data_IF_454878315508
#
_entry.id   IF_454878315508
#
_cell.length_a   1.000
_cell.length_b   1.000
_cell.length_c   1.000
_cell.angle_alpha   90.00
_cell.angle_beta   90.00
_cell.angle_gamma   90.00
#
_symmetry.space_group_name_H-M   'P 1'
#
loop_
_entity.id
_entity.type
_entity.pdbx_description
1 polymer ?
#
# COMPACT_ATOMS: atom_id res chain seq x y z
N UNK A 1 16.18 65.03 29.22
CA UNK A 1 15.59 63.61 29.30
C UNK A 1 14.62 63.43 28.16
N UNK A 2 15.36 62.32 27.66
CA UNK A 2 14.28 61.31 26.90
C UNK A 2 13.25 61.31 26.62
N UNK A 3 12.32 61.47 25.47
CA UNK A 3 12.47 60.63 23.36
C UNK A 3 11.21 61.20 22.63
N UNK A 4 11.66 61.44 21.56
CA UNK A 4 10.58 61.07 20.36
C UNK A 4 11.30 62.09 19.12
N UNK A 5 11.71 61.40 18.32
CA UNK A 5 11.30 61.68 16.45
C UNK A 5 11.71 60.75 15.97
N UNK A 6 10.68 60.66 14.74
CA UNK A 6 9.86 59.62 14.23
C UNK A 6 10.16 60.33 12.83
N UNK A 7 11.02 59.47 11.39
CA UNK A 7 11.29 59.65 10.46
C UNK A 7 11.78 60.80 9.82
N UNK A 8 13.13 60.86 9.24
CA UNK A 8 13.60 61.07 7.77
C UNK A 8 14.64 60.53 7.48
N UNK A 9 14.91 59.59 6.67
CA UNK A 9 16.15 58.99 5.61
C UNK A 9 15.87 58.32 5.07
N UNK A 10 14.68 58.26 4.02
CA UNK A 10 14.18 57.93 2.94
C UNK A 10 14.51 58.41 1.69
N UNK A 11 16.01 59.34 1.41
CA UNK A 11 16.41 59.75 0.56
C UNK A 11 17.96 59.84 0.37
N UNK A 12 18.51 58.59 1.01
CA UNK A 12 20.30 58.55 0.83
C UNK A 12 20.56 57.46 0.30
N UNK A 13 19.53 56.21 0.60
CA UNK A 13 19.84 54.78 0.00
C UNK A 13 19.00 54.60 -1.23
N UNK A 14 18.42 55.47 -2.10
CA UNK A 14 17.89 55.49 -3.54
C UNK A 14 19.07 56.22 -4.30
N UNK A 15 20.18 56.88 -3.95
CA UNK A 15 20.84 57.23 -4.89
C UNK A 15 22.04 56.94 -5.35
N UNK A 16 22.68 55.63 -4.37
CA UNK A 16 23.58 54.74 -4.52
C UNK A 16 23.75 53.14 -5.61
N UNK A 17 22.32 52.68 -5.13
CA UNK A 17 21.98 51.72 -5.82
C UNK A 17 21.78 51.89 -7.40
N UNK A 18 21.70 53.08 -8.03
CA UNK A 18 21.37 53.55 -9.49
C UNK A 18 22.66 53.16 -10.08
N UNK A 19 23.90 53.10 -9.59
CA UNK A 19 24.79 52.84 -10.42
C UNK A 19 25.63 51.92 -10.67
N UNK A 20 24.83 50.46 -9.95
CA UNK A 20 25.41 49.16 -10.47
C UNK A 20 24.65 48.33 -10.75
N UNK A 21 23.82 48.75 -11.89
CA UNK A 21 22.86 47.76 -13.07
C UNK A 21 23.86 47.80 -13.90
N UNK A 22 25.05 46.82 -13.84
CA UNK A 22 25.78 46.06 -14.87
C UNK A 22 25.03 46.16 -15.89
N UNK A 23 25.17 46.41 -17.01
CA UNK A 23 24.48 46.22 -17.83
C UNK A 23 24.89 44.60 -18.65
N UNK A 24 23.60 43.94 -18.45
CA UNK A 24 23.41 42.32 -18.96
C UNK A 24 23.84 42.80 -20.39
N UNK A 25 25.51 42.51 -20.63
CA UNK A 25 25.98 42.30 -21.69
C UNK A 25 25.04 40.70 -21.91
N UNK A 26 23.95 40.48 -22.89
CA UNK A 26 23.34 39.41 -23.55
C UNK A 26 24.58 38.70 -23.99
N UNK A 27 25.40 37.88 -24.00
CA UNK A 27 25.99 37.08 -24.41
C UNK A 27 25.04 36.50 -25.78
N UNK A 28 24.66 37.04 -26.71
CA UNK A 28 24.41 36.68 -28.14
C UNK A 28 25.47 35.10 -27.93
N UNK A 29 24.96 34.36 -27.13
CA UNK A 29 25.95 32.68 -27.71
C UNK A 29 25.14 31.90 -28.82
N UNK A 30 26.47 32.39 -30.50
CA UNK A 30 25.66 31.61 -31.15
C UNK A 30 25.18 30.34 -31.47
N UNK A 31 24.36 30.50 -31.62
CA UNK A 31 23.48 28.73 -32.09
C UNK A 31 24.64 27.56 -32.20
N UNK A 32 25.54 27.89 -32.41
CA UNK A 32 26.59 27.18 -33.01
C UNK A 32 27.72 26.75 -31.93
N UNK A 33 27.99 27.44 -30.81
CA UNK A 33 28.61 27.16 -29.75
C UNK A 33 27.39 25.68 -28.79
N UNK A 34 26.07 26.26 -28.56
CA UNK A 34 25.02 25.60 -28.31
C UNK A 34 24.72 24.30 -28.63
N UNK A 35 25.20 24.02 -29.97
CA UNK A 35 25.35 22.39 -30.46
C UNK A 35 26.43 21.62 -29.79
N UNK A 36 27.74 22.88 -29.64
CA UNK A 36 29.08 22.23 -28.85
C UNK A 36 28.77 22.15 -27.66
N UNK A 37 27.83 22.02 -26.64
CA UNK A 37 27.27 21.84 -25.54
C UNK A 37 26.85 20.30 -25.44
N UNK A 38 27.75 19.26 -24.58
CA UNK A 38 27.27 18.75 -23.93
C UNK A 38 25.96 18.20 -23.54
N UNK A 39 24.97 17.84 -24.94
CA UNK A 39 23.64 17.21 -24.18
C UNK A 39 23.51 16.16 -23.29
N UNK A 40 23.97 16.26 -21.86
CA UNK A 40 24.07 15.23 -20.37
C UNK A 40 22.33 14.15 -21.07
N UNK A 41 22.41 13.57 -21.67
CA UNK A 41 21.70 12.82 -22.11
C UNK A 41 21.01 11.75 -20.23
N UNK A 42 20.53 13.06 -19.74
CA UNK A 42 19.46 12.10 -18.56
C UNK A 42 18.62 11.03 -18.61
N UNK A 43 18.21 10.72 -20.11
CA UNK A 43 17.49 10.01 -20.20
C UNK A 43 17.73 8.25 -19.55
N UNK A 44 16.57 7.97 -18.27
CA UNK A 44 16.77 6.75 -18.00
C UNK A 44 16.97 5.85 -18.92
N UNK A 45 17.71 4.46 -19.41
CA UNK A 45 17.86 3.63 -19.80
C UNK A 45 16.83 3.28 -20.42
N UNK A 46 15.50 2.99 -19.98
CA UNK A 46 14.48 2.01 -20.19
C UNK A 46 13.24 2.69 -19.56
N UNK A 47 12.70 2.79 -20.43
CA UNK A 47 11.19 3.93 -20.19
C UNK A 47 9.88 2.92 -19.62
N UNK A 48 10.20 2.14 -19.96
CA UNK A 48 9.05 0.88 -19.51
C UNK A 48 9.38 0.46 -18.37
N UNK A 49 10.57 0.48 -17.84
CA UNK A 49 10.49 -0.45 -16.62
C UNK A 49 10.12 0.07 -15.15
N UNK A 50 9.42 -0.41 -14.22
CA UNK A 50 9.25 0.09 -13.05
C UNK A 50 10.21 -0.34 -12.29
N UNK A 51 10.53 1.48 -11.39
CA UNK A 51 11.47 1.52 -10.34
C UNK A 51 10.65 1.55 -8.97
N UNK A 52 11.24 0.44 -8.03
CA UNK A 52 10.33 0.18 -6.38
C UNK A 52 11.45 1.12 -5.69
N UNK A 53 10.80 1.68 -4.72
CA UNK A 53 10.80 2.47 -3.76
C UNK A 53 10.52 1.88 -2.17
N UNK A 54 11.44 2.06 -1.15
CA UNK A 54 10.73 1.10 0.10
C UNK A 54 11.16 2.24 1.47
N UNK A 55 10.58 2.53 2.26
CA UNK A 55 11.07 2.93 3.36
C UNK A 55 10.09 2.94 4.53
N UNK A 56 10.46 3.22 6.10
CA UNK A 56 9.97 2.99 6.96
C UNK A 56 10.75 2.19 7.91
N UNK A 57 10.28 1.30 8.61
CA UNK A 57 11.20 -0.06 9.56
C UNK A 57 12.30 -1.14 9.04
N UNK A 58 13.54 -0.81 9.21
CA UNK A 58 14.51 -1.77 8.79
C UNK A 58 14.84 -2.80 9.19
N UNK A 59 14.14 -2.92 10.58
CA UNK A 59 15.00 -3.83 11.31
C UNK A 59 14.94 -5.41 10.76
N UNK A 60 13.39 -5.79 10.31
CA UNK A 60 13.39 -7.14 10.20
C UNK A 60 13.84 -7.08 8.32
N UNK A 61 14.06 -6.27 8.24
CA UNK A 61 14.70 -7.02 6.64
C UNK A 61 14.15 -6.39 5.65
N UNK A 62 12.59 -5.68 5.91
CA UNK A 62 11.13 -5.91 4.68
C UNK A 62 11.76 -4.87 3.89
N UNK A 63 12.28 -3.69 3.94
CA UNK A 63 12.52 -3.03 2.96
C UNK A 63 13.43 -3.27 1.65
N UNK A 64 14.25 -4.59 2.09
CA UNK A 64 14.84 -5.21 0.94
C UNK A 64 16.17 -4.12 0.89
N UNK A 65 16.40 -2.90 1.15
CA UNK A 65 17.50 -1.99 0.95
C UNK A 65 19.06 -2.74 2.04
N UNK A 66 19.60 -2.39 0.66
CA UNK A 66 21.49 -3.11 1.10
C UNK A 66 22.04 -1.66 1.99
N UNK A 67 21.80 -1.57 2.73
CA UNK A 67 22.29 -0.50 3.74
C UNK A 67 23.71 -1.57 5.32
N UNK A 68 24.80 -1.06 4.68
CA UNK A 68 25.49 -1.39 6.12
C UNK A 68 27.11 -0.01 5.37
N UNK A 69 26.55 0.93 6.31
CA UNK A 69 27.37 2.33 6.91
C UNK A 69 28.02 2.24 8.00
N UNK A 70 28.99 1.80 8.21
CA UNK A 70 30.02 1.46 9.35
C UNK A 70 29.04 0.73 10.75
N UNK A 71 29.20 -0.36 9.98
CA UNK A 71 28.34 -1.62 10.43
C UNK A 71 27.30 -1.51 11.83
N UNK A 72 26.91 -0.37 10.99
CA UNK A 72 25.64 -0.04 12.15
C UNK A 72 24.10 -0.36 11.16
N UNK A 73 23.44 -0.97 11.22
CA UNK A 73 22.03 -1.15 10.56
C UNK A 73 21.18 0.43 10.86
N UNK A 74 20.89 1.11 10.23
CA UNK A 74 20.09 2.30 10.62
C UNK A 74 18.70 1.33 10.98
N UNK A 75 17.64 1.60 11.76
CA UNK A 75 16.68 1.13 12.81
C UNK A 75 15.49 1.30 11.54
N UNK A 76 15.49 2.54 11.30
CA UNK A 76 14.36 3.44 10.14
C UNK A 76 15.34 4.07 9.23
N UNK A 77 14.19 4.04 7.86
CA UNK A 77 14.75 4.76 6.50
C UNK A 77 13.70 5.52 6.09
N UNK A 78 14.36 6.92 6.70
CA UNK A 78 12.96 7.75 6.67
C UNK A 78 12.53 8.94 5.55
N UNK A 79 13.31 8.36 4.13
CA UNK A 79 12.83 8.99 2.83
C UNK A 79 12.57 7.17 2.26
N UNK A 80 11.80 7.44 0.85
CA UNK A 80 11.79 6.49 -0.05
C UNK A 80 12.89 6.23 -0.36
N UNK A 81 13.87 4.96 -0.42
CA UNK A 81 14.35 4.73 -1.17
C UNK A 81 14.64 3.61 -2.22
N UNK A 82 15.61 3.87 -3.42
CA UNK A 82 15.23 3.07 -4.94
C UNK A 82 15.99 1.66 -4.56
N UNK A 83 15.08 0.98 -4.34
CA UNK A 83 15.63 -0.23 -4.88
C UNK A 83 16.72 -0.71 -5.94
N UNK A 84 17.79 -1.48 -6.48
CA UNK A 84 18.55 -1.84 -6.96
C UNK A 84 17.97 -2.76 -7.41
N UNK A 85 17.23 -3.68 -6.38
CA UNK A 85 17.19 -5.47 -7.25
C UNK A 85 16.00 -4.91 -8.25
N UNK A 86 15.35 -3.82 -8.16
CA UNK A 86 14.19 -3.33 -9.16
C UNK A 86 14.72 -2.56 -10.37
N UNK A 87 16.24 -2.45 -11.21
CA UNK A 87 16.75 -1.99 -12.00
C UNK A 87 17.23 -3.24 -12.68
N UNK A 88 17.44 -4.19 -11.96
CA UNK A 88 17.53 -5.74 -12.53
C UNK A 88 16.27 -6.76 -12.97
N UNK A 89 15.26 -6.67 -12.23
CA UNK A 89 14.05 -7.32 -12.04
C UNK A 89 13.13 -6.50 -12.37
N UNK A 90 12.08 -6.55 -13.30
CA UNK A 90 10.99 -5.47 -13.49
C UNK A 90 9.75 -6.14 -12.29
N UNK A 91 9.77 -5.59 -11.53
CA UNK A 91 8.48 -5.55 -10.22
C UNK A 91 7.47 -5.33 -11.02
N UNK A 92 6.01 -5.77 -11.10
CA UNK A 92 5.09 -5.63 -11.49
C UNK A 92 4.10 -5.55 -10.50
N UNK A 93 4.21 -6.12 -9.31
CA UNK A 93 3.19 -6.06 -7.82
C UNK A 93 4.32 -5.96 -6.28
N UNK A 94 3.83 -5.33 -5.56
CA UNK A 94 4.28 -5.27 -4.52
C UNK A 94 3.46 -5.81 -3.72
N UNK A 95 3.63 -6.91 -2.13
CA UNK A 95 2.91 -6.81 -0.99
C UNK A 95 3.68 -6.41 0.02
N UNK A 96 3.58 -5.70 0.85
CA UNK A 96 3.97 -5.60 2.14
C UNK A 96 2.78 -6.48 2.97
N UNK A 97 3.70 -6.89 3.93
CA UNK A 97 3.06 -7.63 5.68
C UNK A 97 3.24 -7.59 6.72
N UNK A 98 3.43 -7.84 7.69
CA UNK A 98 4.19 -7.57 9.03
C UNK A 98 5.52 -7.48 8.88
N UNK A 99 5.91 -7.20 8.88
CA UNK A 99 7.79 -6.94 9.06
C UNK A 99 8.00 -7.64 7.69
N UNK A 100 7.58 -7.87 6.25
CA UNK A 100 8.19 -8.45 5.43
C UNK A 100 7.66 -7.84 3.78
N UNK A 101 8.07 -7.80 3.26
CA UNK A 101 7.51 -7.62 1.63
C UNK A 101 7.63 -8.69 0.74
N UNK A 102 6.98 -8.98 -0.63
CA UNK A 102 6.86 -9.79 -1.52
C UNK A 102 7.11 -9.06 -2.40
N UNK A 103 7.56 -9.39 -3.41
CA UNK A 103 7.48 -8.62 -5.00
C UNK A 103 7.20 -9.76 -5.96
N UNK A 104 6.15 -9.46 -7.33
CA UNK A 104 5.86 -10.34 -8.16
C UNK A 104 6.63 -9.59 -8.90
N UNK A 105 7.28 -10.62 -10.12
CA UNK A 105 8.23 -10.19 -10.89
C UNK A 105 8.03 -10.54 -12.10
N UNK A 106 7.75 -9.85 -13.48
CA UNK A 106 7.71 -10.68 -15.22
C UNK A 106 8.89 -10.79 -15.13
N UNK A 107 9.02 -12.09 -15.50
CA UNK A 107 10.62 -12.89 -15.84
C UNK A 107 10.21 -13.66 -16.83
N UNK A 108 11.55 -13.82 -17.44
CA UNK A 108 11.19 -15.33 -18.61
C UNK A 108 11.19 -16.55 -18.01
N UNK A 109 12.57 -16.22 -16.90
CA UNK A 109 12.73 -17.55 -15.98
C UNK A 109 11.88 -18.28 -14.92
N UNK A 110 11.94 -18.94 -14.43
CA UNK A 110 10.79 -19.66 -13.26
C UNK A 110 10.82 -19.25 -12.52
N UNK A 111 11.54 -18.04 -11.83
CA UNK A 111 11.30 -16.75 -10.67
C UNK A 111 10.47 -16.15 -10.49
N UNK A 112 9.26 -16.26 -10.39
CA UNK A 112 8.60 -15.49 -10.27
C UNK A 112 7.98 -14.73 -8.98
N UNK A 113 8.52 -15.09 -8.11
CA UNK A 113 8.05 -13.92 -6.67
C UNK A 113 9.22 -13.82 -5.95
N UNK A 114 9.79 -12.77 -5.30
CA UNK A 114 10.69 -12.29 -4.31
C UNK A 114 10.38 -12.13 -2.87
N UNK A 115 10.72 -12.54 -2.23
CA UNK A 115 10.42 -11.94 -0.63
C UNK A 115 11.93 -11.29 -0.02
N UNK A 116 11.60 -10.69 0.93
CA UNK A 116 12.43 -10.25 1.71
C UNK A 116 11.66 -9.49 3.07
N UNK A 117 12.29 -9.34 4.53
CA UNK A 117 12.13 -9.48 5.98
C UNK A 117 11.73 -10.61 6.98
N UNK A 118 11.27 -10.55 7.67
CA UNK A 118 10.64 -11.81 8.88
C UNK A 118 10.31 -12.46 7.88
N UNK A 119 10.87 -13.75 8.23
CA UNK A 119 10.35 -15.18 8.12
C UNK A 119 10.69 -16.30 8.72
N UNK A 120 9.69 -15.99 9.88
CA UNK A 120 9.79 -16.96 10.98
C UNK A 120 8.59 -18.05 10.83
N UNK A 121 7.97 -17.88 9.64
CA UNK A 121 6.68 -18.65 9.46
C UNK A 121 6.53 -19.50 8.19
N UNK A 122 7.47 -19.10 7.60
CA UNK A 122 7.92 -19.23 5.84
C UNK A 122 6.85 -18.48 5.02
N UNK A 123 6.79 -17.31 5.19
CA UNK A 123 5.79 -16.56 4.35
C UNK A 123 6.44 -16.02 3.28
N UNK A 124 8.02 -15.83 3.21
CA UNK A 124 8.80 -15.78 1.95
C UNK A 124 9.42 -17.24 1.66
N UNK A 125 8.57 -17.99 1.70
CA UNK A 125 9.24 -19.71 1.46
C UNK A 125 10.46 -20.32 2.95
N UNK A 126 10.61 -21.31 2.14
CA UNK A 126 12.06 -21.83 2.96
C UNK A 126 13.37 -20.94 2.10
N UNK A 127 13.54 -19.94 3.60
CA UNK A 127 14.67 -19.76 3.51
C UNK A 127 16.05 -19.76 4.35
N UNK A 128 17.22 -20.39 3.86
CA UNK A 128 17.98 -21.06 4.92
C UNK A 128 19.49 -20.88 4.22
N UNK A 129 20.54 -21.12 5.50
CA UNK A 129 22.53 -20.88 4.68
C UNK A 129 22.51 -22.19 5.24
N UNK A 130 23.07 -23.12 4.83
CA UNK A 130 23.57 -24.50 5.13
C UNK A 130 22.03 -25.17 5.69
N UNK A 131 22.23 -26.00 6.94
CA UNK A 131 21.30 -26.39 7.60
C UNK A 131 20.55 -25.43 8.47
N UNK A 132 20.40 -23.91 8.56
CA UNK A 132 20.60 -23.27 9.69
C UNK A 132 19.03 -22.16 8.92
N UNK A 133 17.66 -22.03 8.92
CA UNK A 133 16.90 -21.55 8.89
C UNK A 133 17.00 -19.54 9.61
N UNK A 134 16.76 -18.97 7.85
CA UNK A 134 16.90 -17.47 8.49
C UNK A 134 15.39 -16.99 8.72
N UNK A 135 15.07 -16.76 10.11
CA UNK A 135 14.18 -15.66 10.50
C UNK A 135 13.95 -14.37 9.99
N UNK A 136 15.23 -13.78 9.32
CA UNK A 136 15.24 -12.35 8.44
C UNK A 136 15.88 -12.24 7.36
N UNK A 137 15.52 -12.22 6.64
CA UNK A 137 15.56 -12.04 5.06
C UNK A 137 16.34 -10.16 4.43
N UNK A 138 17.27 -9.57 5.12
CA UNK A 138 17.01 -8.45 4.43
C UNK A 138 17.51 -7.91 2.88
N UNK A 139 17.40 -8.99 2.12
CA UNK A 139 17.37 -8.69 0.64
C UNK A 139 16.53 -9.19 0.10
N UNK A 140 15.66 -9.32 -1.44
CA UNK A 140 15.13 -10.09 -2.00
C UNK A 140 15.46 -11.36 -2.51
N UNK A 141 15.09 -12.37 -2.01
CA UNK A 141 15.49 -14.02 -2.31
C UNK A 141 14.55 -14.17 -2.96
N UNK A 142 14.93 -15.46 -3.49
CA UNK A 142 13.65 -16.50 -4.75
C UNK A 142 12.58 -17.12 -3.78
N UNK A 143 11.16 -16.78 -4.05
CA UNK A 143 10.25 -17.88 -3.04
C UNK A 143 10.13 -18.77 -4.03
N UNK A 144 10.17 -19.87 -3.65
CA UNK A 144 10.31 -20.88 -4.40
C UNK A 144 9.00 -21.37 -4.54
N UNK A 145 7.99 -21.29 -5.45
CA UNK A 145 6.74 -22.11 -5.97
C UNK A 145 6.28 -22.90 -6.55
N UNK A 146 5.59 -23.68 -6.38
CA UNK A 146 5.36 -25.27 -6.92
C UNK A 146 4.31 -25.08 -7.90
N UNK A 147 5.24 -24.45 -8.69
CA UNK A 147 4.17 -23.86 -10.33
C UNK A 147 4.68 -25.26 -11.22
N UNK A 148 3.00 -25.57 -12.05
CA UNK A 148 3.39 -26.57 -13.00
C UNK A 148 3.84 -26.05 -14.22
N UNK A 149 4.15 -24.76 -14.57
CA UNK A 149 4.46 -23.92 -15.27
C UNK A 149 5.40 -22.65 -15.52
N UNK A 150 6.34 -22.98 -14.83
CA UNK A 150 6.64 -21.67 -14.46
C UNK A 150 6.72 -20.46 -15.45
N UNK A 151 7.45 -20.80 -16.29
CA UNK A 151 8.15 -20.57 -17.75
C UNK A 151 6.33 -19.36 -18.65
N UNK A 152 5.01 -20.15 -18.54
CA UNK A 152 3.87 -19.76 -18.83
C UNK A 152 3.37 -19.13 -17.86
N UNK A 153 3.07 -19.08 -16.80
CA UNK A 153 2.41 -18.45 -15.43
C UNK A 153 3.05 -17.37 -14.89
N UNK A 154 2.35 -16.24 -15.31
CA UNK A 154 1.69 -14.50 -14.66
C UNK A 154 1.38 -14.66 -13.49
N UNK A 155 2.02 -13.77 -12.58
CA UNK A 155 1.42 -13.31 -10.86
C UNK A 155 0.70 -12.52 -11.21
N UNK A 156 -0.73 -12.29 -11.21
CA UNK A 156 -1.97 -11.39 -11.45
C UNK A 156 -1.88 -10.70 -9.96
N UNK A 157 -1.68 -11.10 -8.98
CA UNK A 157 -1.85 -10.50 -7.67
C UNK A 157 -0.91 -10.87 -6.54
N UNK A 158 -0.34 -9.88 -5.81
CA UNK A 158 0.20 -10.88 -4.36
C UNK A 158 -0.42 -9.86 -3.33
N UNK A 159 -0.70 -10.82 -2.21
CA UNK A 159 -1.40 -10.34 -0.73
C UNK A 159 -0.88 -10.47 0.15
N UNK A 160 -0.59 -9.77 1.44
CA UNK A 160 0.64 -10.32 2.56
C UNK A 160 -0.04 -9.47 4.08
N UNK A 161 -0.61 -11.05 4.46
CA UNK A 161 -1.03 -10.72 6.06
C UNK A 161 0.27 -10.70 7.25
N UNK A 162 -0.10 -10.95 8.07
CA UNK A 162 0.73 -11.03 9.62
C UNK A 162 1.82 -11.88 9.34
N UNK A 163 1.41 -13.14 8.63
CA UNK A 163 2.48 -13.90 8.83
C UNK A 163 2.16 -15.10 7.83
N UNK A 164 1.42 -14.33 6.46
CA UNK A 164 0.95 -15.66 5.64
C UNK A 164 1.12 -14.65 4.27
N UNK A 165 1.66 -15.06 3.08
CA UNK A 165 1.41 -14.72 1.74
C UNK A 165 0.49 -15.63 0.57
N UNK A 166 -0.27 -14.73 -0.05
CA UNK A 166 -1.02 -15.17 -1.35
C UNK A 166 -0.83 -14.80 -2.41
N UNK A 167 -0.63 -15.35 -3.64
CA UNK A 167 -0.06 -15.18 -4.86
C UNK A 167 -0.78 -16.10 -5.66
N UNK A 168 -1.33 -15.24 -6.52
CA UNK A 168 -2.56 -15.04 -7.57
C UNK A 168 -2.00 -15.55 -8.97
N UNK A 169 -2.20 -16.37 -9.67
CA UNK A 169 -1.80 -16.55 -11.16
C UNK A 169 -2.96 -16.35 -11.80
N UNK A 170 -2.69 -16.34 -13.64
CA UNK A 170 -3.03 -16.37 -14.47
C UNK A 170 -3.86 -17.50 -14.93
N UNK A 171 -3.28 -18.56 -14.58
CA UNK A 171 -3.58 -20.05 -14.81
C UNK A 171 -3.92 -20.99 -14.15
N UNK A 172 -2.57 -21.14 -13.01
CA UNK A 172 -2.53 -21.85 -11.78
C UNK A 172 -3.73 -22.18 -10.61
N UNK A 173 -3.90 -21.06 -10.69
CA UNK A 173 -4.87 -20.50 -9.77
C UNK A 173 -4.24 -19.88 -7.93
N UNK A 174 -4.67 -19.60 -7.45
CA UNK A 174 -3.75 -19.29 -6.14
C UNK A 174 -3.22 -20.32 -5.24
N UNK A 175 -2.28 -19.76 -5.09
CA UNK A 175 -0.78 -20.44 -3.80
C UNK A 175 -0.90 -19.48 -2.83
N UNK A 176 -1.06 -20.11 -1.63
CA UNK A 176 -0.77 -19.76 -0.18
C UNK A 176 0.47 -20.53 0.69
N UNK A 177 1.19 -19.64 1.38
CA UNK A 177 2.31 -19.89 1.76
C UNK A 177 2.16 -19.43 3.07
N UNK A 178 2.82 -20.06 4.47
CA UNK A 178 3.38 -19.30 5.65
C UNK A 178 2.38 -19.66 6.76
N UNK A 179 2.59 -19.01 8.04
CA UNK A 179 1.51 -19.59 9.10
C UNK A 179 0.18 -19.99 8.81
N UNK A 180 -0.25 -21.04 8.73
CA UNK A 180 -1.55 -21.29 9.11
C UNK A 180 -2.43 -21.64 10.27
N UNK A 181 -2.20 -21.10 11.42
CA UNK A 181 -2.55 -21.99 12.61
C UNK A 181 -4.55 -21.46 12.89
N UNK A 182 -4.96 -20.24 12.27
CA UNK A 182 -5.70 -20.44 12.14
C UNK A 182 -6.56 -20.98 10.62
N UNK A 183 -5.78 -21.65 9.99
CA UNK A 183 -6.20 -21.88 8.28
C UNK A 183 -6.31 -20.73 7.40
N UNK A 184 -5.53 -19.74 7.62
CA UNK A 184 -5.41 -18.30 6.80
C UNK A 184 -4.66 -19.21 5.24
N UNK A 185 -4.55 -20.29 5.50
CA UNK A 185 -3.93 -21.06 3.92
C UNK A 185 -4.99 -21.99 3.06
N UNK A 186 -6.10 -21.82 3.86
CA UNK A 186 -6.89 -22.61 2.77
C UNK A 186 -6.73 -24.19 3.09
N UNK A 187 -6.30 -24.75 4.22
CA UNK A 187 -5.83 -26.03 4.53
C UNK A 187 -6.14 -26.51 5.63
N UNK A 188 -6.13 -27.43 5.87
CA UNK A 188 -6.18 -28.36 7.54
C UNK A 188 -5.30 -27.74 8.78
N UNK A 189 -5.83 -27.11 9.82
CA UNK A 189 -5.21 -26.92 10.40
C UNK A 189 -4.71 -28.06 11.42
N UNK A 190 -3.31 -27.92 11.69
CA UNK A 190 -2.31 -28.84 12.14
C UNK A 190 -2.16 -28.55 13.68
N UNK A 191 -2.40 -29.30 14.64
CA UNK A 191 -1.78 -29.07 15.62
C UNK A 191 -0.34 -28.99 16.34
N UNK A 192 0.19 -27.76 16.54
CA UNK A 192 1.53 -27.96 16.81
C UNK A 192 2.51 -27.84 15.84
N UNK A 193 2.11 -27.01 14.42
CA UNK A 193 2.48 -27.69 13.30
C UNK A 193 3.73 -26.41 13.27
N UNK A 194 5.34 -26.50 13.36
CA UNK A 194 5.92 -25.69 13.33
C UNK A 194 6.33 -25.18 11.59
N UNK A 195 6.02 -23.61 11.57
CA UNK A 195 5.67 -22.86 10.23
C UNK A 195 7.26 -22.78 9.89
N UNK A 196 8.75 -22.62 10.76
CA UNK A 196 9.64 -22.79 10.37
C UNK A 196 10.40 -23.17 9.32
N UNK A 197 11.06 -22.93 8.33
CA UNK A 197 11.43 -23.50 7.26
C UNK A 197 10.41 -24.52 6.52
N UNK A 198 9.26 -24.27 7.11
CA UNK A 198 8.30 -25.18 6.57
C UNK A 198 7.90 -25.00 4.76
N UNK A 199 8.20 -26.19 3.91
CA UNK A 199 7.91 -25.75 2.48
C UNK A 199 6.49 -25.97 2.01
N UNK A 200 5.54 -25.98 2.77
CA UNK A 200 3.80 -26.13 2.45
C UNK A 200 3.07 -25.15 2.25
N UNK A 201 3.39 -25.48 0.47
CA UNK A 201 2.70 -24.24 -0.16
C UNK A 201 0.86 -25.48 -0.39
N UNK A 202 -0.23 -24.55 0.21
CA UNK A 202 -1.14 -24.91 -0.75
C UNK A 202 -1.87 -24.12 -2.03
N UNK A 203 -2.27 -25.08 -2.59
CA UNK A 203 -2.65 -24.75 -4.42
C UNK A 203 -4.32 -24.86 -4.51
N UNK A 204 -5.08 -23.79 -4.85
CA UNK A 204 -6.30 -23.20 -5.09
C UNK A 204 -6.61 -23.06 -6.14
N UNK A 205 -6.99 -24.15 -7.19
CA UNK A 205 -6.91 -23.74 -8.51
C UNK A 205 -8.81 -22.86 -8.88
N UNK A 206 -9.32 -23.42 -8.24
CA UNK A 206 -10.89 -22.76 -8.41
C UNK A 206 -11.71 -22.94 -6.99
N UNK A 207 -12.55 -22.18 -6.78
CA UNK A 207 -13.66 -22.05 -5.34
C UNK A 207 -14.84 -22.34 -6.30
N UNK A 208 -15.04 -23.77 -6.18
CA UNK A 208 -16.73 -24.29 -6.36
C UNK A 208 -16.98 -23.78 -8.22
N UNK A 209 -15.41 -24.43 -9.04
CA UNK A 209 -15.39 -24.47 -10.39
C UNK A 209 -14.77 -23.12 -10.87
N UNK A 210 -15.29 -22.17 -10.13
CA UNK A 210 -14.95 -21.11 -10.60
C UNK A 210 -13.31 -20.36 -10.23
N UNK A 211 -12.81 -19.45 -11.75
CA UNK A 211 -11.92 -19.23 -11.73
C UNK A 211 -11.49 -17.86 -10.22
N UNK A 212 -10.53 -17.91 -9.90
CA UNK A 212 -10.28 -16.67 -8.92
C UNK A 212 -9.47 -15.57 -9.23
N UNK A 213 -10.49 -14.25 -9.34
CA UNK A 213 -10.12 -13.35 -10.06
C UNK A 213 -9.28 -12.21 -8.81
N UNK A 214 -9.83 -12.28 -7.69
CA UNK A 214 -8.59 -11.51 -6.76
C UNK A 214 -8.25 -11.80 -5.19
N UNK A 215 -7.25 -11.28 -4.57
CA UNK A 215 -7.42 -12.10 -3.25
C UNK A 215 -6.56 -10.91 -2.66
N UNK A 216 -7.18 -10.83 -1.42
CA UNK A 216 -6.78 -10.34 0.11
C UNK A 216 -6.40 -10.66 1.07
N UNK A 217 -5.47 -10.36 2.06
CA UNK A 217 -5.25 -10.96 3.24
C UNK A 217 -5.09 -9.90 4.09
N UNK A 218 -5.78 -10.22 5.52
CA UNK A 218 -6.18 -9.49 6.70
C UNK A 218 -5.08 -9.93 7.18
N UNK A 219 -5.33 -9.57 8.75
CA UNK A 219 -4.01 -10.10 9.55
C UNK A 219 -3.74 -11.21 10.22
N UNK A 220 -4.86 -12.60 9.73
CA UNK A 220 -5.10 -13.87 9.55
C UNK A 220 -6.33 -14.54 9.19
N UNK A 221 -6.44 -13.97 8.19
CA UNK A 221 -7.68 -14.43 7.45
C UNK A 221 -7.35 -13.86 6.04
N UNK A 222 -8.27 -14.94 5.23
CA UNK A 222 -7.61 -14.45 3.72
C UNK A 222 -9.31 -14.25 2.81
N UNK A 223 -9.64 -13.49 2.67
CA UNK A 223 -10.52 -13.39 1.33
C UNK A 223 -10.31 -13.67 -0.62
N UNK A 224 -11.02 -14.57 -0.70
CA UNK A 224 -11.05 -14.46 -2.21
C UNK A 224 -11.78 -13.93 -3.06
N UNK A 225 -11.98 -13.80 -4.43
CA UNK A 225 -12.98 -13.32 -4.97
C UNK A 225 -13.32 -14.13 -6.40
N UNK A 226 -14.19 -14.73 -6.84
CA UNK A 226 -14.40 -15.58 -7.90
C UNK A 226 -14.66 -14.22 -9.02
N UNK A 227 -14.49 -14.85 -10.51
CA UNK A 227 -14.52 -14.20 -11.58
C UNK A 227 -16.45 -13.50 -12.07
N UNK A 228 -17.24 -14.11 -10.98
CA UNK A 228 -18.17 -13.98 -10.81
C UNK A 228 -18.89 -12.43 -9.90
N UNK A 229 -17.65 -12.29 -9.11
CA UNK A 229 -18.42 -11.22 -8.33
C UNK A 229 -18.41 -12.40 -7.00
N UNK A 230 -18.67 -13.60 -6.47
CA UNK A 230 -18.70 -14.00 -5.22
C UNK A 230 -17.35 -14.07 -4.40
N UNK A 231 -17.69 -13.88 -3.16
CA UNK A 231 -16.59 -13.88 -2.09
C UNK A 231 -16.60 -14.90 -1.60
N UNK A 232 -15.26 -15.78 -1.11
CA UNK A 232 -14.74 -16.51 0.08
C UNK A 232 -14.08 -16.22 1.09
N UNK A 233 -14.36 -16.83 2.37
CA UNK A 233 -13.11 -16.66 2.62
C UNK A 233 -12.64 -17.93 4.26
N UNK A 234 -11.97 -18.14 4.61
CA UNK A 234 -11.46 -18.63 5.11
C UNK A 234 -10.33 -17.71 6.47
N UNK A 235 -9.65 -18.61 7.46
CA UNK A 235 -9.07 -18.16 8.69
C UNK A 235 -9.67 -17.94 10.12
N UNK A 236 -8.59 -17.24 10.60
CA UNK A 236 -9.19 -16.30 12.08
C UNK A 236 -10.70 -16.12 11.99
N UNK A 237 -11.73 -15.86 12.73
CA UNK A 237 -12.96 -15.91 12.52
C UNK A 237 -13.45 -15.00 13.77
N UNK A 238 -12.87 -14.75 14.93
CA UNK A 238 -13.75 -14.12 16.29
C UNK A 238 -13.54 -12.97 16.16
N UNK A 239 -13.75 -12.09 15.40
CA UNK A 239 -13.87 -10.97 15.24
C UNK A 239 -15.17 -10.95 13.86
N UNK A 240 -15.26 -12.03 13.14
CA UNK A 240 -16.47 -12.35 11.97
C UNK A 240 -15.41 -11.41 10.49
N UNK A 241 -14.29 -11.39 10.77
CA UNK A 241 -13.47 -11.07 10.04
C UNK A 241 -13.88 -11.76 8.37
N UNK A 242 -14.33 -13.27 8.61
CA UNK A 242 -14.54 -14.30 7.67
C UNK A 242 -15.79 -14.29 6.77
N UNK A 243 -16.31 -13.61 7.80
CA UNK A 243 -17.95 -13.20 7.29
C UNK A 243 -19.08 -14.36 6.98
N UNK A 244 -18.74 -15.38 7.37
CA UNK A 244 -19.49 -16.65 7.47
C UNK A 244 -20.53 -17.08 8.60
N UNK A 245 -21.06 -15.58 9.22
CA UNK A 245 -22.02 -16.08 9.78
C UNK A 245 -21.90 -16.50 11.06
N UNK A 246 -20.62 -16.76 11.89
CA UNK A 246 -20.20 -17.11 13.14
C UNK A 246 -18.90 -16.48 13.02
N UNK A 247 -18.69 -17.04 14.53
CA UNK A 247 -17.18 -16.51 15.15
C UNK A 247 -16.36 -17.35 15.47
N UNK A 248 -16.22 -18.84 14.25
CA UNK A 248 -15.31 -19.75 14.87
C UNK A 248 -14.54 -19.76 13.23
N UNK A 249 -12.64 -19.83 13.25
CA UNK A 249 -12.00 -19.79 12.07
C UNK A 249 -12.44 -21.24 11.52
N UNK A 250 -11.75 -20.83 10.30
CA UNK A 250 -12.28 -21.44 8.89
C UNK A 250 -10.94 -22.24 7.93
N UNK A 251 -10.89 -23.57 8.00
CA UNK A 251 -9.72 -23.98 7.17
C UNK A 251 -9.70 -23.97 5.82
N UNK A 252 -11.24 -23.48 5.33
CA UNK A 252 -11.18 -24.03 3.94
C UNK A 252 -11.76 -22.70 3.71
N UNK A 253 -11.92 -22.12 1.74
CA UNK A 253 -12.25 -21.35 1.26
C UNK A 253 -14.32 -21.37 1.53
N UNK A 254 -14.89 -20.88 1.95
CA UNK A 254 -16.22 -20.83 2.73
C UNK A 254 -16.95 -19.61 1.85
N UNK A 255 -18.46 -20.32 1.05
CA UNK A 255 -18.99 -18.95 0.70
C UNK A 255 -19.49 -18.00 1.78
N UNK A 256 -18.84 -16.36 1.58
CA UNK A 256 -19.72 -15.49 2.09
C UNK A 256 -20.87 -14.98 1.72
N UNK A 257 -21.73 -14.92 2.67
CA UNK A 257 -23.07 -14.42 2.07
C UNK A 257 -24.28 -13.28 2.80
N UNK A 258 -25.05 -13.05 3.07
CA UNK A 258 -25.88 -11.70 3.51
C UNK A 258 -26.23 -10.44 2.70
N UNK A 259 -25.62 -9.53 3.14
CA UNK A 259 -26.25 -8.51 1.92
C UNK A 259 -25.39 -8.15 0.83
N UNK A 260 -24.65 -8.99 0.57
CA UNK A 260 -23.17 -9.28 -1.00
C UNK A 260 -23.81 -10.29 -1.14
N UNK A 261 -25.11 -11.05 -1.04
CA UNK A 261 -25.87 -12.39 -1.99
C UNK A 261 -26.20 -11.82 -3.10
N UNK A 262 -25.59 -12.50 -3.96
CA UNK A 262 -26.18 -11.71 -5.44
C UNK A 262 -25.78 -9.71 -6.02
N UNK A 263 -24.83 -9.52 -5.42
CA UNK A 263 -23.92 -8.56 -5.46
C UNK A 263 -22.41 -9.09 -6.41
N UNK A 264 -22.52 -7.84 -7.71
CA UNK A 264 -21.01 -8.24 -8.09
C UNK A 264 -19.80 -7.42 -7.50
N UNK A 265 -19.31 -8.56 -6.88
CA UNK A 265 -17.87 -7.71 -6.27
C UNK A 265 -16.60 -7.19 -7.00
N UNK A 266 -16.27 -6.04 -6.86
CA UNK A 266 -15.19 -5.77 -7.52
C UNK A 266 -13.98 -5.37 -7.01
N UNK A 267 -13.89 -5.11 -5.90
CA UNK A 267 -13.24 -5.22 -5.06
C UNK A 267 -12.82 -5.13 -3.64
N UNK A 268 -11.96 -5.52 -3.00
CA UNK A 268 -12.13 -5.98 -1.68
C UNK A 268 -10.73 -5.28 -0.77
N UNK A 269 -11.08 -4.91 0.11
CA UNK A 269 -9.78 -4.34 1.28
C UNK A 269 -9.79 -4.56 2.26
N UNK A 270 -8.82 -5.27 3.33
CA UNK A 270 -8.79 -5.49 4.50
C UNK A 270 -7.28 -5.79 4.50
N UNK A 271 -7.09 -4.69 5.96
CA UNK A 271 -5.40 -4.95 6.43
C UNK A 271 -5.38 -5.63 8.02
N UNK A 272 -6.22 -5.36 8.47
CA UNK A 272 -6.24 -6.31 10.02
C UNK A 272 -7.61 -6.96 9.59
N UNK A 273 -8.76 -6.78 10.84
CA UNK A 273 -9.76 -7.68 10.81
C UNK A 273 -11.53 -6.94 10.67
N UNK A 274 -11.07 -5.51 10.07
CA UNK A 274 -12.37 -4.78 9.50
C UNK A 274 -12.15 -5.37 7.65
N UNK A 275 -13.28 -5.86 6.81
CA UNK A 275 -13.18 -6.21 5.67
C UNK A 275 -14.24 -5.01 5.36
N UNK A 276 -14.25 -4.37 3.99
CA UNK A 276 -14.34 -3.66 3.13
C UNK A 276 -14.54 -4.14 1.87
N UNK A 277 -15.83 -4.48 1.33
CA UNK A 277 -15.89 -4.96 -0.11
C UNK A 277 -16.90 -3.79 -1.12
N UNK A 278 -16.32 -3.68 -2.35
CA UNK A 278 -17.23 -3.01 -3.23
C UNK A 278 -17.75 -3.68 -4.27
N UNK A 279 -18.59 -2.97 -4.86
CA UNK A 279 -19.67 -3.97 -5.94
C UNK A 279 -19.53 -3.08 -7.13
N UNK A 280 -19.84 -3.24 -8.43
CA UNK A 280 -20.29 -2.95 -9.45
C UNK A 280 -20.99 -1.60 -9.86
N UNK A 281 -21.70 -1.25 -8.81
CA UNK A 281 -22.93 -0.67 -8.78
C UNK A 281 -22.00 0.50 -8.11
N UNK A 282 -21.20 0.37 -7.20
CA UNK A 282 -20.18 1.26 -6.04
C UNK A 282 -21.01 1.50 -4.71
N UNK A 283 -22.25 0.71 -4.38
CA UNK A 283 -22.04 0.45 -2.86
C UNK A 283 -20.89 -0.21 -2.21
N UNK A 284 -21.10 -0.35 -1.15
CA UNK A 284 -20.19 -0.77 -0.13
C UNK A 284 -20.57 -1.51 0.86
N UNK A 285 -19.84 -2.56 1.48
CA UNK A 285 -20.23 -3.87 2.29
C UNK A 285 -19.26 -3.69 3.35
N UNK A 286 -19.38 -4.43 4.68
CA UNK A 286 -18.30 -4.22 5.62
C UNK A 286 -18.51 -5.42 6.59
N UNK A 287 -18.09 -5.63 7.12
CA UNK A 287 -17.49 -6.81 8.08
C UNK A 287 -16.37 -7.00 9.14
N UNK A 288 -16.66 -7.83 10.23
CA UNK A 288 -15.46 -8.03 10.73
C UNK A 288 -15.24 -7.36 12.18
N UNK A 289 -14.23 -6.72 12.59
CA UNK A 289 -13.86 -5.71 13.65
C UNK A 289 -14.56 -4.65 13.81
N UNK A 290 -15.42 -4.25 14.80
CA UNK A 290 -16.36 -2.60 14.38
C UNK A 290 -15.73 -1.90 15.45
N UNK A 291 -15.31 -1.86 16.70
CA UNK A 291 -15.03 -1.20 17.61
C UNK A 291 -14.79 0.29 17.63
N UNK A 292 -13.85 0.74 16.39
CA UNK A 292 -12.98 1.86 16.08
C UNK A 292 -14.18 2.61 15.42
N UNK A 293 -15.74 2.05 15.09
CA UNK A 293 -16.62 2.97 15.01
C UNK A 293 -16.52 2.54 13.10
N UNK A 294 -16.15 1.73 12.78
CA UNK A 294 -16.11 1.55 10.62
C UNK A 294 -17.59 0.98 10.55
N UNK A 295 -18.62 0.42 11.43
CA UNK A 295 -20.04 0.28 11.28
C UNK A 295 -20.57 0.54 12.29
N UNK A 296 -21.88 1.29 12.33
CA UNK A 296 -22.19 1.51 13.68
C UNK A 296 -23.63 0.62 13.28
N UNK A 297 -24.04 -0.05 14.60
CA UNK A 297 -25.25 -0.74 14.60
C UNK A 297 -26.38 -0.14 15.31
N UNK A 298 -27.44 -0.59 15.41
CA UNK A 298 -28.23 -0.15 16.55
C UNK A 298 -28.17 -0.69 18.22
N UNK A 299 -27.49 -1.75 18.11
CA UNK A 299 -27.18 -2.56 19.10
C UNK A 299 -25.37 -2.36 19.63
N UNK A 300 -24.97 -1.57 19.03
CA UNK A 300 -23.33 -1.42 18.90
C UNK A 300 -22.58 -2.05 19.18
N UNK A 301 -22.70 -3.51 18.36
CA UNK A 301 -21.97 -4.56 17.82
C UNK A 301 -20.96 -4.35 17.56
N UNK A 302 -19.53 -4.59 18.50
CA UNK A 302 -18.26 -4.32 18.39
C UNK A 302 -17.10 -5.71 16.98
N UNK A 303 -18.82 -7.04 16.61
CA UNK A 303 -17.87 -7.65 15.89
C UNK A 303 -19.57 -8.01 14.93
N UNK A 304 -18.73 -8.18 13.88
CA UNK A 304 -19.93 -8.36 12.68
C UNK A 304 -19.42 -9.76 11.33
N UNK A 305 -20.32 -10.78 11.98
CA UNK A 305 -19.87 -12.01 11.05
C UNK A 305 -20.56 -12.35 9.88
N UNK A 306 -21.36 -11.26 9.28
CA UNK A 306 -22.55 -11.57 7.95
C UNK A 306 -21.87 -9.99 7.64
N UNK A 307 -21.30 -9.73 6.06
CA UNK A 307 -21.56 -8.72 5.38
C UNK A 307 -23.00 -7.89 5.32
N UNK A 308 -22.66 -6.74 5.77
CA UNK A 308 -23.55 -5.70 5.85
C UNK A 308 -23.31 -4.34 5.30
N UNK A 309 -24.68 -4.42 4.56
CA UNK A 309 -24.73 -2.93 3.62
C UNK A 309 -24.17 -1.17 4.43
N UNK A 310 -22.81 -0.48 4.04
CA UNK A 310 -22.62 0.72 4.67
C UNK A 310 -23.69 1.84 4.52
N UNK A 311 -24.84 2.01 5.28
CA UNK A 311 -25.37 2.96 5.20
C UNK A 311 -25.04 4.53 4.85
N UNK A 312 -24.16 4.60 5.96
CA UNK A 312 -23.35 6.10 5.96
C UNK A 312 -23.00 6.20 4.83
N UNK A 313 -22.50 5.51 3.48
CA UNK A 313 -21.80 5.83 2.32
C UNK A 313 -22.60 5.64 1.25
N UNK A 314 -23.85 5.57 1.86
CA UNK A 314 -24.99 6.16 0.61
C UNK A 314 -25.11 7.10 0.21
N UNK A 315 -24.67 8.29 0.95
CA UNK A 315 -24.66 9.70 0.46
C UNK A 315 -23.89 10.00 -0.26
N UNK A 316 -22.72 9.31 -0.54
CA UNK A 316 -21.26 9.28 -0.89
C UNK A 316 -21.30 9.93 -2.62
N UNK A 317 -22.83 9.24 -3.34
CA UNK A 317 -22.60 8.66 -4.55
C UNK A 317 -22.00 7.55 -4.93
N UNK A 318 -21.47 7.22 -5.78
CA UNK A 318 -21.01 6.34 -6.29
C UNK A 318 -19.20 5.89 -5.68
N UNK A 319 -18.91 4.71 -5.26
CA UNK A 319 -17.69 4.09 -4.79
C UNK A 319 -17.29 3.92 -5.90
N UNK A 320 -15.46 4.52 -6.32
CA UNK A 320 -14.70 3.88 -6.88
C UNK A 320 -13.81 3.10 -6.38
N UNK A 321 -12.96 3.38 -5.34
CA UNK A 321 -11.84 3.05 -4.65
C UNK A 321 -12.28 2.71 -3.16
N UNK A 322 -11.33 1.42 -2.53
CA UNK A 322 -11.77 1.25 -1.40
C UNK A 322 -10.55 0.84 -0.41
N UNK A 323 -10.13 1.26 0.74
CA UNK A 323 -9.10 0.92 1.31
C UNK A 323 -9.54 0.82 3.24
N UNK A 324 -9.14 -0.05 3.66
CA UNK A 324 -9.68 -0.87 5.35
C UNK A 324 -7.91 -0.75 5.78
N UNK A 325 -7.99 -0.23 6.84
CA UNK A 325 -6.83 -0.11 7.85
C UNK A 325 -6.84 -0.78 9.14
N UNK A 326 -6.22 -0.64 10.34
CA UNK A 326 -6.55 -1.61 11.26
C UNK A 326 -7.80 -1.17 12.32
N UNK A 327 -8.15 0.24 11.92
CA UNK A 327 -8.86 0.87 13.16
C UNK A 327 -9.67 2.12 12.15
N UNK A 328 -9.49 2.25 10.59
CA UNK A 328 -10.49 3.46 9.99
C UNK A 328 -10.48 2.92 8.44
N UNK A 329 -11.22 3.15 7.72
CA UNK A 329 -11.68 3.23 6.41
C UNK A 329 -11.60 4.04 5.82
N UNK A 330 -11.40 4.21 4.42
CA UNK A 330 -11.20 5.02 3.54
C UNK A 330 -12.19 5.17 1.83
N UNK A 331 -12.78 5.32 1.47
CA UNK A 331 -13.12 5.23 0.11
C UNK A 331 -12.84 6.71 -0.96
N UNK A 332 -13.07 6.30 -2.20
CA UNK A 332 -13.05 7.49 -3.28
C UNK A 332 -14.24 7.47 -4.05
N UNK A 333 -14.90 8.22 -3.97
CA UNK A 333 -16.09 8.17 -4.84
C UNK A 333 -15.60 8.88 -6.52
N UNK A 334 -17.02 8.45 -7.41
CA UNK A 334 -16.65 9.28 -8.67
C UNK A 334 -16.39 10.12 -9.21
N UNK A 335 -16.84 11.62 -8.01
CA UNK A 335 -15.89 12.78 -7.62
C UNK A 335 -14.98 12.82 -7.37
N UNK A 336 -13.88 11.94 -7.07
CA UNK A 336 -12.53 12.07 -6.98
C UNK A 336 -12.25 12.80 -5.54
N UNK A 337 -13.14 12.38 -4.67
CA UNK A 337 -13.38 13.12 -3.35
C UNK A 337 -12.85 11.75 -2.02
N UNK A 338 -12.24 12.05 -1.36
CA UNK A 338 -11.37 10.72 -0.36
C UNK A 338 -12.76 11.43 0.61
N UNK A 339 -12.85 10.27 1.31
CA UNK A 339 -13.74 10.73 2.77
C UNK A 339 -13.00 9.27 3.23
N UNK A 340 -13.11 9.43 4.62
CA UNK A 340 -12.36 8.83 5.85
C UNK A 340 -13.08 8.45 7.23
N UNK A 341 -13.53 7.93 7.55
CA UNK A 341 -13.79 7.31 9.24
C UNK A 341 -13.37 5.73 9.31
N UNK A 342 -13.76 5.62 11.28
CA UNK A 342 -13.46 5.01 12.18
C UNK A 342 -12.17 5.90 13.34
N UNK A 343 -11.22 5.36 13.46
CA UNK A 343 -10.54 5.99 14.73
C UNK A 343 -9.14 5.87 14.43
N UNK A 344 -8.41 7.12 14.61
CA UNK A 344 -6.76 7.71 14.42
C UNK A 344 -6.62 8.66 13.70
N UNK A 345 -5.78 9.11 13.28
CA UNK A 345 -5.65 10.32 12.42
C UNK A 345 -5.55 10.37 11.17
N UNK A 346 -7.30 10.89 10.72
CA UNK A 346 -7.85 10.61 9.86
C UNK A 346 -7.59 11.56 8.37
N UNK A 347 -6.48 12.26 8.62
CA UNK A 347 -6.35 13.28 7.84
C UNK A 347 -7.07 14.62 7.74
N UNK A 348 -8.07 14.88 8.62
CA UNK A 348 -8.91 16.07 8.83
C UNK A 348 -8.35 17.07 9.58
N UNK A 349 -6.90 16.88 10.13
CA UNK A 349 -6.29 17.88 11.58
C UNK A 349 -6.35 16.64 12.54
N UNK A 350 -5.60 17.31 13.83
CA UNK A 350 -5.33 16.19 14.93
C UNK A 350 -6.55 16.69 16.20
N UNK A 351 -7.57 17.07 15.73
CA UNK A 351 -8.58 17.36 16.77
C UNK A 351 -9.78 16.13 17.07
N UNK A 352 -9.93 15.44 15.43
CA UNK A 352 -10.61 14.85 14.95
C UNK A 352 -10.08 13.36 15.00
N UNK A 353 -10.48 12.35 16.02
CA UNK A 353 -9.46 11.16 16.32
C UNK A 353 -10.65 10.00 16.12
N UNK A 354 -11.80 10.20 16.00
CA UNK A 354 -12.80 9.25 15.56
C UNK A 354 -13.79 9.99 15.06
N UNK A 355 -14.49 9.30 14.36
CA UNK A 355 -15.50 9.50 13.26
C UNK A 355 -16.40 8.02 13.17
N UNK A 356 -17.66 8.19 13.20
CA UNK A 356 -18.50 7.41 12.75
C UNK A 356 -19.11 7.13 11.70
N UNK A 357 -19.43 8.72 10.95
CA UNK A 357 -19.31 9.18 9.73
C UNK A 357 -18.15 9.44 8.78
N UNK A 358 -18.45 9.11 7.11
CA UNK A 358 -17.29 9.32 6.36
C UNK A 358 -17.07 11.19 6.32
N UNK A 359 -15.66 11.11 6.47
CA UNK A 359 -15.15 12.73 6.34
C UNK A 359 -14.70 12.89 5.20
N UNK A 360 -14.91 13.92 4.51
CA UNK A 360 -14.60 14.61 3.23
C UNK A 360 -13.08 15.00 3.94
N UNK A 361 -12.53 14.98 3.15
CA UNK A 361 -10.45 15.14 2.77
C UNK A 361 -10.56 16.11 1.84
N UNK A 362 -10.45 17.41 2.45
CA UNK A 362 -10.39 18.95 1.05
C UNK A 362 -9.41 18.33 0.06
N UNK A 363 -10.02 18.04 -1.18
CA UNK A 363 -9.43 18.12 -2.25
C UNK A 363 -7.96 18.53 -2.11
N UNK A 364 -7.69 20.02 -2.14
CA UNK A 364 -6.73 21.09 -1.73
C UNK A 364 -5.53 20.33 -1.43
N UNK A 365 -5.62 19.55 -0.29
CA UNK A 365 -4.46 18.73 0.40
C UNK A 365 -3.86 17.86 -0.43
N UNK A 366 -4.79 17.20 -1.47
CA UNK A 366 -4.00 16.80 -2.48
C UNK A 366 -3.61 17.08 -3.68
N UNK A 367 -3.11 18.49 -3.61
CA UNK A 367 -2.79 19.51 -4.59
C UNK A 367 -4.12 19.75 -6.09
N UNK A 368 -5.32 19.23 -5.69
CA UNK A 368 -6.32 19.75 -6.47
C UNK A 368 -6.48 21.48 -6.19
N UNK A 369 -6.24 22.12 -7.16
CA UNK A 369 -6.37 23.68 -7.41
C UNK A 369 -6.76 24.16 -8.34
N UNK A 370 -7.04 25.68 -8.82
CA UNK A 370 -7.11 25.82 -9.82
C UNK A 370 -6.32 26.48 -10.51
N UNK A 371 -4.89 25.75 -10.46
CA UNK A 371 -3.58 26.06 -11.41
C UNK A 371 -3.52 24.65 -11.79
N UNK A 372 -4.04 23.48 -10.85
CA UNK A 372 -3.84 22.39 -11.41
C UNK A 372 -5.46 21.53 -11.39
N UNK A 373 -5.87 22.03 -12.48
CA UNK A 373 -7.85 21.34 -12.22
C UNK A 373 -7.98 19.76 -12.29
N UNK A 374 -7.08 19.48 -13.15
CA UNK A 374 -6.86 18.04 -13.43
C UNK A 374 -6.15 17.08 -12.49
N UNK A 375 -5.52 17.54 -11.36
CA UNK A 375 -4.86 16.79 -10.44
C UNK A 375 -5.89 16.48 -9.32
N UNK A 376 -6.39 15.24 -9.11
CA UNK A 376 -6.89 14.32 -8.37
C UNK A 376 -6.69 13.03 -8.27
N UNK A 377 -6.86 12.72 -6.81
CA UNK A 377 -7.05 11.23 -6.52
C UNK A 377 -7.73 10.08 -7.46
N UNK A 378 -6.96 9.02 -8.05
CA UNK A 378 -7.04 8.06 -8.53
C UNK A 378 -6.90 6.71 -7.61
N UNK A 379 -6.36 6.51 -6.91
CA UNK A 379 -6.46 5.47 -6.05
C UNK A 379 -5.96 6.04 -4.28
N UNK A 380 -6.60 4.94 -3.36
CA UNK A 380 -6.57 4.78 -1.65
C UNK A 380 -6.19 3.42 -1.70
N UNK A 381 -4.87 3.69 -0.46
CA UNK A 381 -4.27 2.59 0.04
C UNK A 381 -4.50 2.86 1.54
N UNK A 382 -4.39 1.48 2.09
CA UNK A 382 -4.25 1.93 3.71
C UNK A 382 -2.89 1.06 3.86
N UNK A 383 -2.44 1.55 5.36
CA UNK A 383 -1.45 0.81 5.97
C UNK A 383 -2.43 0.69 7.27
N UNK A 384 -1.47 -0.48 8.53
CA UNK A 384 -2.55 -0.31 9.58
C UNK A 384 -2.72 0.95 10.25
N UNK A 385 -1.51 1.78 10.11
CA UNK A 385 -2.03 3.09 10.66
C UNK A 385 -1.73 4.10 10.03
N UNK A 386 -1.48 3.82 9.08
CA UNK A 386 -1.28 5.43 7.92
C UNK A 386 -1.70 4.75 6.60
N UNK A 387 -2.09 5.98 6.26
CA UNK A 387 -3.04 6.03 4.51
C UNK A 387 -2.13 6.73 3.67
N UNK A 388 -2.41 6.38 2.71
CA UNK A 388 -1.57 7.05 1.16
C UNK A 388 -2.80 7.06 -0.26
N UNK A 389 -3.01 8.05 -0.64
CA UNK A 389 -3.54 8.59 -1.91
C UNK A 389 -2.72 8.66 -2.81
N UNK A 390 -2.92 8.38 -4.58
CA UNK A 390 -2.38 8.80 -5.58
C UNK A 390 -3.03 9.06 -6.04
N UNK A 391 -2.38 10.31 -7.09
CA UNK A 391 -2.95 11.35 -8.14
C UNK A 391 -2.90 11.16 -9.14
N UNK A 392 -3.37 11.92 -10.12
CA UNK A 392 -3.26 11.90 -11.70
C UNK A 392 -1.99 12.17 -12.20
N UNK A 393 -1.31 12.97 -11.69
CA UNK A 393 0.17 13.07 -11.98
C UNK A 393 0.90 12.15 -11.22
N UNK A 394 0.21 11.07 -10.60
CA UNK A 394 1.23 9.96 -10.26
C UNK A 394 2.01 10.13 -8.90
N UNK A 395 1.95 11.97 -8.14
CA UNK A 395 2.13 11.99 -6.96
C UNK A 395 1.28 11.01 -5.81
N UNK A 396 2.10 11.09 -4.45
CA UNK A 396 1.72 10.00 -3.69
C UNK A 396 1.85 11.14 -2.47
N UNK A 397 0.69 11.10 -1.82
CA UNK A 397 0.36 12.04 -0.56
C UNK A 397 -0.11 10.58 0.36
N UNK A 398 0.38 10.80 1.37
CA UNK A 398 0.60 10.13 3.35
C UNK A 398 0.14 10.87 4.06
N UNK A 399 -0.57 10.38 4.91
CA UNK A 399 -0.77 11.21 6.33
C UNK A 399 -0.94 9.38 7.10
N UNK A 400 -1.07 10.17 8.73
CA UNK A 400 -2.06 9.27 9.48
C UNK A 400 -0.41 8.73 10.83
N UNK A 401 -0.31 7.64 11.81
CA UNK A 401 0.28 7.62 12.28
C UNK A 401 1.80 7.31 11.41
N UNK A 402 3.10 7.75 12.22
CA UNK A 402 4.25 7.69 11.52
C UNK A 402 5.49 6.50 11.98
N UNK A 403 4.97 5.54 12.63
CA UNK A 403 5.81 4.70 13.48
C UNK A 403 7.04 4.12 12.71
N UNK A 404 8.15 4.00 12.85
CA UNK A 404 9.38 3.75 12.46
C UNK A 404 9.40 4.45 11.07
N UNK A 405 9.24 5.81 10.85
CA UNK A 405 9.03 6.80 9.74
C UNK A 405 8.23 5.82 8.40
N UNK A 406 7.42 5.01 8.64
CA UNK A 406 6.28 4.77 7.17
C UNK A 406 5.83 5.82 6.51
N UNK A 407 5.93 6.94 6.65
CA UNK A 407 5.75 7.96 5.90
C UNK A 407 6.45 8.17 5.19
N UNK A 408 7.76 7.84 5.20
CA UNK A 408 8.75 8.75 4.53
C UNK A 408 8.86 10.13 3.96
N UNK A 409 8.21 10.83 5.15
CA UNK A 409 8.77 12.26 5.20
C UNK A 409 9.93 12.82 6.00
N UNK A 410 10.52 12.13 6.15
CA UNK A 410 12.03 12.34 6.49
C UNK A 410 12.02 12.80 7.92
N UNK A 411 10.76 12.77 9.00
CA UNK A 411 10.23 12.94 9.82
C UNK A 411 9.89 11.72 10.83
N UNK A 412 9.81 11.88 11.97
CA UNK A 412 9.41 10.51 13.33
C UNK A 412 7.75 11.18 13.44
N UNK A 413 7.36 12.40 13.41
CA UNK A 413 6.33 13.34 13.37
C UNK A 413 4.99 12.22 12.87
N UNK A 414 4.23 12.07 13.71
CA UNK A 414 2.64 11.24 12.78
C UNK A 414 2.40 12.54 12.02
N UNK A 415 1.09 12.58 11.05
CA UNK A 415 0.86 14.01 10.05
C UNK A 415 -0.92 13.39 10.07
N UNK A 416 -1.24 13.96 11.15
CA UNK A 416 -3.03 14.51 10.70
C UNK A 416 -3.30 15.51 9.82
N UNK A 417 -2.58 15.97 8.65
CA UNK A 417 -3.06 15.65 7.11
C UNK A 417 -2.70 15.42 6.00
N UNK A 418 -2.91 14.83 4.84
CA UNK A 418 -2.20 14.57 3.60
C UNK A 418 -0.79 15.25 3.31
N UNK A 419 0.48 15.06 3.05
CA UNK A 419 1.76 15.30 2.88
C UNK A 419 1.84 14.26 1.70
N UNK A 420 2.52 15.35 0.37
CA UNK A 420 3.13 14.96 -0.64
C UNK A 420 4.30 14.37 -0.35
N UNK A 421 5.02 13.08 -0.56
CA UNK A 421 6.37 11.94 -0.49
C UNK A 421 7.02 12.57 -1.63
N UNK A 422 8.31 12.92 -1.59
CA UNK A 422 9.21 13.21 -2.63
C UNK A 422 9.99 11.82 -3.00
N UNK A 423 9.43 11.39 -4.01
CA UNK A 423 9.52 9.98 -5.00
C UNK A 423 9.78 10.21 -6.30
N UNK A 424 11.19 9.75 -6.47
CA UNK A 424 12.04 10.07 -8.01
C UNK A 424 10.98 9.00 -9.09
N UNK A 425 9.76 9.24 -8.80
CA UNK A 425 9.35 8.68 -10.31
C UNK A 425 7.43 8.64 -10.12
N UNK A 426 6.85 8.70 -10.78
CA UNK A 426 5.49 8.27 -11.01
C UNK A 426 4.86 7.25 -10.70
N UNK A 427 4.04 7.12 -9.19
CA UNK A 427 3.52 6.13 -8.63
C UNK A 427 2.50 5.72 -9.30
N UNK A 428 2.61 3.70 -9.14
CA UNK A 428 1.39 3.47 -10.32
C UNK A 428 0.93 2.33 -9.20
N UNK A 429 1.65 1.67 -7.99
CA UNK A 429 0.97 1.39 -6.96
C UNK A 429 2.03 1.45 -5.84
N UNK A 430 0.95 1.58 -4.63
CA UNK A 430 1.91 1.55 -2.87
C UNK A 430 1.21 0.57 -2.40
N UNK A 431 1.60 -0.16 -1.54
CA UNK A 431 1.39 -0.99 -1.20
C UNK A 431 2.06 -0.55 0.80
N UNK A 432 1.22 -0.46 1.35
CA UNK A 432 1.41 -0.01 3.10
C UNK A 432 1.24 -1.47 4.36
N UNK A 433 2.30 -1.28 4.87
CA UNK A 433 2.38 -2.41 5.38
C UNK A 433 1.84 -2.09 7.14
N UNK A 434 2.53 -2.72 8.13
CA UNK A 434 2.83 -2.46 9.62
C UNK A 434 2.89 -1.12 9.71
N UNK A 435 4.39 -1.23 9.56
CA UNK A 435 5.42 0.12 9.95
C UNK A 435 6.82 0.73 8.52
N UNK A 436 6.39 -0.11 7.14
CA UNK A 436 6.97 0.79 6.21
C UNK A 436 5.69 0.53 5.15
N UNK A 437 6.34 1.04 3.89
CA UNK A 437 6.14 1.35 2.88
C UNK A 437 7.02 1.28 1.48
N UNK A 438 6.12 0.88 0.34
CA UNK A 438 6.41 -0.06 -0.88
C UNK A 438 5.70 0.98 -2.04
N UNK A 439 6.54 1.36 -2.85
CA UNK A 439 5.86 2.24 -4.08
C UNK A 439 6.63 1.39 -5.50
N UNK A 440 5.57 1.13 -6.48
CA UNK A 440 6.07 0.60 -7.45
C UNK A 440 6.12 2.28 -8.63
N UNK A 441 6.67 2.60 -9.35
CA UNK A 441 6.77 4.07 -10.31
C UNK A 441 6.80 3.37 -11.49
N UNK A 442 6.60 4.54 -12.36
CA UNK A 442 6.72 4.52 -13.92
C UNK A 442 8.08 5.96 -13.88
N UNK A 443 9.00 5.43 -14.64
CA UNK A 443 10.02 6.94 -14.81
C UNK A 443 9.39 8.57 -14.84
N UNK A 444 9.29 9.20 -14.84
CA UNK A 444 9.39 10.39 -14.97
C UNK A 444 9.46 10.31 -16.56
N UNK A 445 8.21 10.64 -17.63
CA UNK A 445 8.71 10.39 -18.76
C UNK A 445 8.44 12.14 -19.62
N UNK A 446 9.55 12.38 -19.97
CA UNK A 446 10.07 13.63 -20.61
C UNK A 446 8.72 13.53 -21.74
N UNK A 447 7.59 14.68 -21.69
CA UNK A 447 6.44 14.38 -22.37
C UNK A 447 6.89 15.84 -23.62
#
# INVERSE_FOLDING_TARGET
MTTKHTFRCKEIIFTSFKRHLSAKKEYQRSEEYTKTLPVLDYASPNKDRNRVYSWGCSKTGALGVRYIKQQRLLSTVRHPRRLGFAEKYNVMSVASGFGFTAFAVDSPDELKVYGTGLNTDSQIGCQQIGNKPLEFVFFPQPVNLPFRNPKRVKITKISAGRAHLAVLTDKEGLLILGNNAYGQCSRKIIDNESYVNNPTVNSVEKIDGKVIADVVCGQDHTIARTEDGALYGCGWGADGQTGLGHYNSESRFTRIRGDIEGENIVKIACRSDFVIALNDKGDIFGWGNTEYGQITTPDDQQQISVPMFIKSAKKLGKIIDVASGGSFCMVLNENRHVFVWGFGLLGVGPRIQQSVMPLQIPPQLFGLNEFSPNNYVTAVECGLSHMAAVTTEGDLYVWGRNRECCLGLGTLNDQPFPLKVAIGGHVKQVSCGFDHTVAVCGAFTAG
#
